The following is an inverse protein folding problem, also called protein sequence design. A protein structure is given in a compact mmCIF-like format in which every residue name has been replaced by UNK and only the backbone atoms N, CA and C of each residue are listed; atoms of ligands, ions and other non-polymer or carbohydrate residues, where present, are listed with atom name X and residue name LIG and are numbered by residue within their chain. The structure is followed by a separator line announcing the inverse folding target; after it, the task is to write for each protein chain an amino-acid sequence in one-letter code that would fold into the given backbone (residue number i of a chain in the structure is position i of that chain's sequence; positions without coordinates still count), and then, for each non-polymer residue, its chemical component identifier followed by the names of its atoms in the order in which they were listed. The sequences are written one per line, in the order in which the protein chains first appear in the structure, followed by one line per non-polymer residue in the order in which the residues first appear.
data_IF_776388083107
#
_entry.id   IF_776388083107
#
_cell.length_a   1.000
_cell.length_b   1.000
_cell.length_c   1.000
_cell.angle_alpha   90.00
_cell.angle_beta   90.00
_cell.angle_gamma   90.00
#
_symmetry.space_group_name_H-M   'P 1'
#
loop_
_entity.id
_entity.type
_entity.pdbx_description
1 polymer ?
#
# COMPACT_ATOMS: atom_id res chain seq x y z
N UNK A 1 -75.24 21.09 11.22
CA UNK A 1 -73.91 19.93 12.05
C UNK A 1 -73.09 19.38 11.21
N UNK A 2 -71.70 20.02 10.66
CA UNK A 2 -70.77 20.07 10.65
C UNK A 2 -70.12 19.18 11.18
N UNK A 3 -69.47 17.59 10.65
CA UNK A 3 -68.61 16.95 11.32
C UNK A 3 -66.93 17.39 11.05
N UNK A 4 -66.37 17.49 11.89
CA UNK A 4 -64.98 17.60 11.31
C UNK A 4 -63.93 16.34 12.21
N UNK A 5 -63.47 15.74 10.69
CA UNK A 5 -62.72 14.65 10.89
C UNK A 5 -61.41 15.33 11.07
N UNK A 6 -60.70 14.65 12.26
CA UNK A 6 -59.35 15.14 12.73
C UNK A 6 -58.62 13.81 12.08
N UNK A 7 -57.67 14.14 11.35
CA UNK A 7 -56.66 13.49 10.44
C UNK A 7 -55.36 13.48 11.61
N UNK A 8 -54.71 12.55 12.17
CA UNK A 8 -54.01 12.36 13.23
C UNK A 8 -52.52 11.73 12.14
N UNK A 9 -51.48 12.36 12.31
CA UNK A 9 -50.82 12.36 10.99
C UNK A 9 -49.69 11.51 11.93
N UNK A 10 -49.58 10.37 11.97
CA UNK A 10 -48.54 9.40 12.85
C UNK A 10 -47.33 10.05 12.33
N UNK A 11 -46.29 10.99 12.84
CA UNK A 11 -45.26 10.94 12.89
C UNK A 11 -44.31 10.05 13.38
N UNK A 12 -43.92 9.00 12.61
CA UNK A 12 -43.10 7.87 12.45
C UNK A 12 -41.69 8.41 12.78
N UNK A 13 -41.55 8.49 14.16
CA UNK A 13 -40.14 8.83 14.88
C UNK A 13 -39.16 8.19 14.17
N UNK A 14 -38.09 8.56 13.25
CA UNK A 14 -37.34 8.06 12.91
C UNK A 14 -36.26 7.82 14.02
N UNK A 15 -35.62 7.18 15.15
CA UNK A 15 -34.98 6.97 15.48
C UNK A 15 -33.48 7.21 15.49
N UNK A 16 -33.24 7.99 16.65
CA UNK A 16 -32.01 8.73 16.15
C UNK A 16 -30.71 8.06 15.58
N UNK A 17 -30.30 8.74 14.63
CA UNK A 17 -29.20 7.20 14.41
C UNK A 17 -28.12 7.12 15.66
N UNK A 18 -28.29 5.98 15.72
CA UNK A 18 -27.37 5.30 16.57
C UNK A 18 -25.62 6.14 16.86
N UNK A 19 -25.01 6.57 17.57
CA UNK A 19 -23.54 7.60 17.44
C UNK A 19 -22.86 6.83 16.92
N UNK A 20 -22.40 6.98 15.80
CA UNK A 20 -21.18 6.42 14.99
C UNK A 20 -20.22 5.99 16.42
N UNK A 21 -19.51 4.91 16.40
CA UNK A 21 -17.59 5.20 17.43
C UNK A 21 -16.76 6.20 16.65
N UNK A 22 -17.02 6.49 15.82
CA UNK A 22 -16.22 7.68 15.08
C UNK A 22 -16.88 8.20 13.58
N UNK A 23 -17.05 9.76 13.99
CA UNK A 23 -17.35 10.30 12.72
C UNK A 23 -15.99 10.23 11.55
N UNK A 24 -15.12 10.54 12.02
CA UNK A 24 -13.91 10.41 10.73
C UNK A 24 -12.89 9.49 11.00
N UNK A 25 -12.72 8.78 10.18
CA UNK A 25 -11.24 7.71 10.43
C UNK A 25 -10.30 8.43 9.24
N UNK A 26 -9.14 8.22 9.65
CA UNK A 26 -8.09 8.78 9.12
C UNK A 26 -6.76 7.74 8.70
N UNK A 27 -6.90 6.66 7.96
CA UNK A 27 -5.52 5.89 7.55
C UNK A 27 -4.91 6.59 6.95
N UNK A 28 -3.63 6.61 7.44
CA UNK A 28 -2.21 6.88 7.32
C UNK A 28 -0.64 5.95 7.14
N UNK A 29 -0.89 5.92 5.85
CA UNK A 29 0.11 5.42 5.42
C UNK A 29 1.29 5.59 5.13
N UNK A 30 2.64 4.88 6.07
CA UNK A 30 3.90 5.93 5.67
C UNK A 30 4.59 4.57 4.99
N UNK A 31 4.54 4.46 3.90
CA UNK A 31 4.98 3.86 2.86
C UNK A 31 6.26 3.36 2.76
N UNK A 32 6.78 1.99 2.90
CA UNK A 32 7.68 1.64 2.94
C UNK A 32 8.43 1.46 4.62
N UNK A 33 7.26 1.93 5.61
CA UNK A 33 8.42 1.54 7.11
C UNK A 33 8.20 0.04 7.72
N UNK A 34 8.76 0.10 8.13
CA UNK A 34 9.63 -1.23 8.95
C UNK A 34 9.38 -1.08 10.39
N UNK A 35 8.41 -1.34 11.01
CA UNK A 35 7.72 -1.94 12.48
C UNK A 35 8.78 -1.67 13.46
N UNK A 36 10.18 -2.31 13.37
CA UNK A 36 11.35 -2.26 14.24
C UNK A 36 11.70 -1.15 14.24
N UNK A 37 12.38 -0.03 13.16
CA UNK A 37 12.71 0.58 12.83
C UNK A 37 11.69 2.47 13.57
N UNK A 38 10.14 1.98 13.32
CA UNK A 38 9.72 2.97 13.67
C UNK A 38 9.55 2.82 15.41
N UNK A 39 9.68 1.56 15.58
CA UNK A 39 9.98 1.55 17.40
C UNK A 39 11.26 2.33 18.22
N UNK A 40 12.47 2.44 17.36
CA UNK A 40 13.65 2.67 17.49
C UNK A 40 14.02 4.70 17.10
N UNK A 41 12.97 4.61 16.25
CA UNK A 41 12.94 6.83 16.00
C UNK A 41 12.27 7.12 16.94
N UNK A 42 12.67 8.16 17.10
CA UNK A 42 11.90 9.69 18.03
C UNK A 42 10.77 10.04 17.19
N UNK A 43 9.93 9.14 17.66
CA UNK A 43 8.62 9.20 17.29
C UNK A 43 7.27 9.55 17.97
N UNK A 44 7.13 10.70 18.90
CA UNK A 44 6.66 10.88 19.55
C UNK A 44 5.10 11.12 19.90
N UNK A 45 4.12 11.10 18.07
CA UNK A 45 3.48 11.91 17.97
C UNK A 45 2.39 10.31 17.84
N UNK A 46 3.54 9.52 16.88
CA UNK A 46 3.24 7.96 16.70
C UNK A 46 2.89 7.11 18.02
N UNK A 47 4.20 7.30 18.82
CA UNK A 47 4.31 6.47 20.15
C UNK A 47 3.45 6.88 21.03
N UNK A 48 2.98 8.42 21.08
CA UNK A 48 1.52 8.39 21.81
C UNK A 48 0.34 8.04 21.42
N UNK A 49 0.23 8.31 20.02
CA UNK A 49 -0.86 7.42 19.39
C UNK A 49 -1.41 5.94 19.84
N UNK A 50 -0.05 5.04 19.54
CA UNK A 50 0.25 4.02 20.08
C UNK A 50 0.06 3.26 21.28
N UNK A 51 0.22 4.03 22.56
CA UNK A 51 -0.12 4.00 23.49
C UNK A 51 -1.30 4.25 24.15
N UNK A 52 -1.71 5.30 23.72
CA UNK A 52 -3.59 5.78 23.72
C UNK A 52 -4.57 4.97 22.47
N UNK A 53 -4.03 3.89 22.42
CA UNK A 53 -5.01 3.08 21.26
C UNK A 53 -4.24 1.43 21.20
N UNK A 54 -4.53 0.74 20.32
CA UNK A 54 -4.45 -0.78 20.13
C UNK A 54 -3.40 -0.70 19.04
N UNK A 55 -2.34 -1.47 19.54
CA UNK A 55 -1.13 -2.18 18.49
C UNK A 55 -1.19 -3.45 18.44
N UNK A 56 -1.06 -3.71 16.93
CA UNK A 56 -0.35 -5.25 16.53
C UNK A 56 0.76 -5.24 15.75
N UNK A 57 1.60 -6.41 17.17
CA UNK A 57 2.80 -6.49 17.24
C UNK A 57 3.06 -7.34 16.03
N UNK A 58 2.21 -8.22 15.08
CA UNK A 58 2.67 -9.22 14.04
C UNK A 58 1.41 -8.91 13.12
N UNK A 59 1.81 -7.29 12.49
CA UNK A 59 0.75 -7.04 11.34
C UNK A 59 1.63 -7.33 9.90
N UNK A 60 1.12 -7.82 9.13
CA UNK A 60 1.65 -7.89 8.08
C UNK A 60 0.96 -7.26 6.50
N UNK A 61 1.59 -7.18 5.58
CA UNK A 61 1.24 -6.87 4.11
C UNK A 61 0.40 -8.19 3.20
N UNK A 62 0.04 -7.59 2.09
CA UNK A 62 -0.13 -8.98 1.22
C UNK A 62 0.86 -9.21 0.09
N UNK A 63 1.24 -10.33 -0.32
CA UNK A 63 2.04 -10.47 -1.62
C UNK A 63 1.58 -10.14 -2.76
N UNK A 64 1.96 -9.97 -3.77
CA UNK A 64 3.83 -9.13 -3.42
C UNK A 64 3.79 -8.18 -2.50
N UNK A 65 4.86 -7.59 -1.55
CA UNK A 65 4.68 -6.87 -0.47
C UNK A 65 5.29 -5.15 -1.52
N UNK A 66 3.98 -5.22 -2.31
CA UNK A 66 4.60 -4.37 -3.17
C UNK A 66 3.50 -2.66 -3.11
N UNK A 67 3.53 -1.70 -3.17
CA UNK A 67 2.73 -0.35 -2.96
C UNK A 67 1.58 -0.56 -3.57
N UNK A 68 1.31 -0.92 -5.00
CA UNK A 68 0.39 -0.85 -5.79
C UNK A 68 -0.89 -2.11 -5.25
N UNK A 69 -0.52 -3.32 -5.04
CA UNK A 69 -0.54 -4.38 -4.74
C UNK A 69 -1.54 -3.91 -3.24
N UNK A 70 -0.78 -3.37 -2.22
CA UNK A 70 -1.17 -2.89 -1.12
C UNK A 70 -2.13 -2.08 -0.94
N UNK A 71 -2.15 -0.95 -1.95
CA UNK A 71 -3.35 0.08 -1.67
C UNK A 71 -4.57 -0.16 -2.58
N UNK A 72 -4.37 -1.07 -2.96
CA UNK A 72 -5.96 -1.98 -3.41
C UNK A 72 -6.44 -2.70 -2.21
N UNK A 73 -5.24 -3.46 -2.19
CA UNK A 73 -5.57 -4.27 -0.82
C UNK A 73 -6.32 -3.76 0.57
N UNK A 74 -5.67 -2.75 0.89
CA UNK A 74 -6.28 -1.99 1.88
C UNK A 74 -7.38 -1.41 1.79
N UNK A 75 -8.03 -1.15 0.77
CA UNK A 75 -9.41 0.07 0.35
C UNK A 75 -10.16 -1.32 0.48
N UNK A 76 -10.34 -2.61 -0.33
CA UNK A 76 -11.06 -3.62 -0.86
C UNK A 76 -11.09 -4.70 0.56
N UNK A 77 -9.97 -4.65 1.61
CA UNK A 77 -10.04 -5.51 2.71
C UNK A 77 -9.72 -6.78 1.72
N UNK A 78 -9.23 -7.19 0.76
CA UNK A 78 -8.91 -8.37 -0.23
C UNK A 78 -7.72 -8.48 -0.55
N UNK A 79 -7.48 -10.04 -0.55
CA UNK A 79 -6.11 -10.39 -1.04
C UNK A 79 -5.69 -10.32 -2.82
N UNK A 80 -4.51 -9.84 -2.94
CA UNK A 80 -4.24 -9.80 -4.56
C UNK A 80 -5.16 -10.60 -5.55
N UNK A 81 -5.51 -12.23 -5.03
CA UNK A 81 -6.07 -12.61 -6.13
C UNK A 81 -7.59 -12.97 -6.01
N UNK A 82 -8.10 -11.70 -4.73
CA UNK A 82 -9.59 -11.69 -5.09
C UNK A 82 -9.94 -10.11 -5.76
N UNK A 83 -8.67 -9.37 -5.25
CA UNK A 83 -9.57 -7.82 -6.26
C UNK A 83 -8.63 -7.30 -7.75
N UNK A 84 -7.63 -8.73 -7.95
CA UNK A 84 -7.27 -8.80 -9.25
C UNK A 84 -6.27 -7.77 -9.72
N UNK A 85 -5.33 -7.13 -8.44
CA UNK A 85 -4.05 -6.37 -9.12
C UNK A 85 -3.04 -6.90 -8.49
N UNK A 86 -2.13 -7.46 -8.74
CA UNK A 86 -1.76 -8.92 -8.58
C UNK A 86 -0.01 -8.75 -8.51
N UNK A 87 0.34 -7.48 -9.06
CA UNK A 87 2.04 -7.14 -9.49
C UNK A 87 1.91 -5.63 -10.02
N UNK A 88 3.48 -5.03 -9.76
CA UNK A 88 3.73 -4.13 -10.27
C UNK A 88 3.80 -3.12 -11.24
N UNK A 89 3.98 -2.42 -11.94
CA UNK A 89 3.89 -1.14 -12.60
C UNK A 89 3.04 -1.79 -13.93
N UNK A 90 2.67 -2.93 -14.24
CA UNK A 90 2.05 -3.23 -15.62
C UNK A 90 0.89 -4.18 -15.14
N UNK A 91 -0.25 -4.07 -15.82
CA UNK A 91 -1.29 -5.63 -14.91
C UNK A 91 -1.26 -5.93 -16.69
N UNK A 92 -1.00 -7.43 -17.17
CA UNK A 92 -1.34 -8.12 -18.57
C UNK A 92 -2.53 -9.10 -18.47
N UNK A 93 -2.88 -8.91 -19.37
CA UNK A 93 -3.40 -10.47 -19.68
C UNK A 93 -3.64 -11.42 -20.38
N UNK A 94 -4.04 -12.77 -20.34
CA UNK A 94 -3.53 -13.89 -20.70
C UNK A 94 -2.83 -14.04 -22.09
N UNK A 95 -2.91 -12.96 -23.29
CA UNK A 95 -2.28 -12.72 -24.34
C UNK A 95 -0.68 -11.56 -24.18
N UNK A 96 -0.55 -11.49 -22.93
CA UNK A 96 0.34 -10.01 -22.28
C UNK A 96 -0.28 -9.09 -23.16
N UNK A 97 -1.14 -8.37 -23.35
CA UNK A 97 -1.82 -7.20 -23.93
C UNK A 97 -1.63 -6.43 -22.61
N UNK A 98 -1.64 -5.26 -22.55
CA UNK A 98 -1.51 -4.63 -21.52
C UNK A 98 -3.01 -3.99 -21.28
N UNK A 99 -3.22 -4.44 -19.72
CA UNK A 99 -5.22 -3.97 -19.17
C UNK A 99 -4.96 -2.46 -18.72
N UNK A 100 -3.73 -2.14 -18.59
CA UNK A 100 -3.65 -0.69 -17.71
C UNK A 100 -2.32 -0.27 -18.43
N UNK A 101 -2.27 1.05 -18.40
CA UNK A 101 -1.04 2.45 -18.51
C UNK A 101 -0.54 2.72 -16.99
N UNK A 102 -0.37 1.75 -16.45
CA UNK A 102 0.48 2.41 -15.27
C UNK A 102 -0.48 3.37 -14.52
N UNK A 103 1.08 4.13 -14.21
CA UNK A 103 1.08 5.76 -13.73
C UNK A 103 0.58 7.04 -14.62
N UNK A 104 0.12 6.61 -15.71
CA UNK A 104 -0.29 7.54 -17.01
C UNK A 104 -1.93 7.73 -16.77
N UNK A 105 -3.31 6.42 -16.49
CA UNK A 105 -4.38 7.02 -16.42
C UNK A 105 -4.58 5.43 -14.87
N UNK A 106 -4.56 6.06 -13.64
CA UNK A 106 -5.00 5.01 -12.37
C UNK A 106 -6.07 4.98 -12.31
N UNK A 107 -7.09 6.41 -13.00
CA UNK A 107 -8.31 6.29 -12.89
C UNK A 107 -9.17 5.30 -13.57
N UNK A 108 -8.85 5.30 -14.86
CA UNK A 108 -9.55 3.73 -15.79
C UNK A 108 -8.71 2.97 -15.44
N UNK A 109 -7.57 2.45 -15.04
CA UNK A 109 -7.11 0.86 -14.06
C UNK A 109 -8.83 1.25 -12.80
N UNK A 110 -9.23 1.47 -12.11
CA UNK A 110 -10.09 1.43 -11.00
C UNK A 110 -11.35 0.31 -11.84
N UNK A 111 -11.15 0.20 -12.72
CA UNK A 111 -12.39 -1.22 -13.61
C UNK A 111 -11.63 -2.51 -13.43
N UNK A 112 -10.67 -2.36 -13.14
CA UNK A 112 -9.61 -3.36 -13.21
C UNK A 112 -9.94 -4.23 -11.52
N UNK A 113 -10.12 -3.57 -10.62
CA UNK A 113 -10.34 -3.76 -8.92
C UNK A 113 -11.99 -4.85 -9.11
N UNK A 114 -11.83 -5.70 -9.13
CA UNK A 114 -12.75 -6.95 -9.19
C UNK A 114 -13.75 -6.68 -7.86
N UNK A 115 -12.73 -6.23 -6.88
CA UNK A 115 -13.51 -6.25 -5.30
C UNK A 115 -14.43 -4.51 -4.99
N UNK A 116 -15.52 -4.02 -4.35
CA UNK A 116 -15.52 -3.02 -3.80
C UNK A 116 -14.77 -2.49 -2.53
N UNK A 117 -14.50 -1.39 -2.55
CA UNK A 117 -13.57 -0.47 -1.69
C UNK A 117 -14.44 0.16 -0.99
N UNK A 118 -13.91 0.23 0.72
CA UNK A 118 -14.78 1.10 1.56
C UNK A 118 -15.38 2.33 1.36
N UNK A 119 -14.59 3.11 0.59
CA UNK A 119 -14.96 4.35 -0.21
C UNK A 119 -16.50 4.12 -1.02
N UNK A 120 -16.29 3.14 -1.47
CA UNK A 120 -17.54 2.83 -2.59
C UNK A 120 -18.31 2.20 -0.96
N UNK A 121 -18.21 2.05 0.12
CA UNK A 121 -19.23 1.53 1.04
C UNK A 121 -19.83 2.79 1.95
N UNK A 122 -18.64 3.85 1.82
CA UNK A 122 -18.94 5.25 2.40
C UNK A 122 -19.83 6.16 1.82
N UNK A 123 -19.45 6.45 0.37
CA UNK A 123 -20.45 6.72 -0.40
C UNK A 123 -22.17 6.01 -0.49
N UNK A 124 -22.50 5.03 -0.80
CA UNK A 124 -23.51 4.05 -0.43
C UNK A 124 -24.28 5.09 1.07
N UNK A 125 -23.56 4.90 2.16
CA UNK A 125 -23.64 5.57 2.99
C UNK A 125 -24.39 7.03 3.21
N UNK A 126 -23.67 7.81 2.38
CA UNK A 126 -23.80 9.27 2.14
C UNK A 126 -22.88 9.68 2.71
N UNK A 127 -21.32 9.33 3.01
CA UNK A 127 -20.54 9.82 3.63
C UNK A 127 -19.77 10.22 2.59
N UNK A 128 -18.63 11.32 2.55
CA UNK A 128 -17.42 11.71 1.93
C UNK A 128 -16.26 11.43 2.25
N UNK A 129 -15.25 11.24 1.71
CA UNK A 129 -14.13 9.89 1.04
C UNK A 129 -12.97 11.11 0.76
N UNK A 130 -11.83 10.93 1.14
CA UNK A 130 -10.78 11.69 -0.25
C UNK A 130 -9.51 10.25 0.69
N UNK A 131 -9.37 9.98 -1.19
CA UNK A 131 -7.62 9.60 -1.48
C UNK A 131 -6.62 10.55 -1.52
N UNK A 132 -5.49 10.80 -0.73
CA UNK A 132 -4.03 11.30 -1.12
C UNK A 132 -3.08 10.41 -1.00
N UNK A 133 -2.49 10.35 -2.37
CA UNK A 133 -1.68 9.49 -3.39
C UNK A 133 -0.41 10.30 -3.20
N UNK A 134 0.42 9.37 -3.03
CA UNK A 134 1.78 10.15 -3.54
C UNK A 134 2.10 9.89 -4.81
N UNK A 135 2.28 8.67 -5.06
CA UNK A 135 2.73 8.10 -6.50
C UNK A 135 1.48 7.80 -6.74
N UNK A 136 0.80 8.27 -8.61
CA UNK A 136 -0.55 8.18 -8.90
C UNK A 136 -0.84 7.33 -9.45
N UNK A 137 -0.07 5.77 -9.55
CA UNK A 137 -0.99 4.37 -9.50
C UNK A 137 -1.49 3.82 -8.45
N UNK A 138 -1.32 4.32 -7.39
CA UNK A 138 -2.12 3.90 -5.92
C UNK A 138 -3.68 4.02 -6.24
N UNK A 139 -3.88 5.36 -6.47
CA UNK A 139 -5.13 5.48 -7.37
C UNK A 139 -6.12 4.62 -8.01
N UNK A 140 -5.41 3.81 -8.05
CA UNK A 140 -6.33 2.54 -8.85
C UNK A 140 -6.94 2.21 -7.44
N UNK A 141 -6.60 1.78 -6.08
CA UNK A 141 -7.36 1.72 -5.34
C UNK A 141 -8.24 2.98 -4.19
N UNK A 142 -8.24 4.36 -5.05
CA UNK A 142 -9.46 5.38 -4.64
C UNK A 142 -10.79 4.94 -5.31
N UNK A 143 -11.11 3.78 -6.20
CA UNK A 143 -12.91 3.84 -6.68
C UNK A 143 -13.48 3.90 -5.66
N UNK A 144 -14.24 4.73 -5.61
CA UNK A 144 -15.43 5.28 -5.02
C UNK A 144 -15.21 6.35 -3.88
N UNK A 145 -13.49 6.68 -3.71
CA UNK A 145 -13.44 8.13 -2.95
C UNK A 145 -14.32 9.66 -3.63
N UNK A 146 -14.21 10.41 -3.31
CA UNK A 146 -15.31 11.61 -3.38
C UNK A 146 -14.25 12.45 -3.57
N UNK A 147 -13.05 12.55 -3.11
CA UNK A 147 -11.86 13.29 -3.83
C UNK A 147 -10.73 12.18 -3.76
N UNK A 148 -9.68 12.89 -4.91
CA UNK A 148 -8.54 12.30 -4.58
C UNK A 148 -7.34 13.52 -4.92
N UNK A 149 -5.94 13.69 -4.30
CA UNK A 149 -5.28 13.85 -4.77
C UNK A 149 -4.30 13.00 -5.50
N UNK A 150 -3.74 13.56 -6.37
CA UNK A 150 -2.51 12.75 -7.26
C UNK A 150 -0.95 13.74 -7.25
N UNK A 151 -0.39 13.27 -6.12
CA UNK A 151 1.04 13.31 -5.97
C UNK A 151 1.89 14.28 -7.18
N UNK A 152 1.97 13.23 -8.02
CA UNK A 152 2.55 13.27 -9.29
C UNK A 152 2.19 14.43 -10.12
N UNK A 153 1.15 14.58 -9.58
CA UNK A 153 0.76 15.72 -11.00
C UNK A 153 0.37 17.43 -9.80
N UNK A 154 -0.22 16.82 -9.12
CA UNK A 154 -0.20 18.11 -8.25
C UNK A 154 1.37 18.53 -7.50
N UNK A 155 2.50 17.81 -7.09
CA UNK A 155 3.70 18.02 -6.33
C UNK A 155 4.15 19.02 -7.53
N UNK A 156 5.02 20.04 -7.26
CA UNK A 156 5.91 20.81 -8.35
C UNK A 156 7.06 19.68 -8.65
N UNK A 157 6.74 19.96 -10.37
CA UNK A 157 7.97 19.30 -10.93
C UNK A 157 9.26 19.17 -10.82
N UNK A 158 9.75 19.67 -9.83
CA UNK A 158 11.16 19.78 -9.36
C UNK A 158 11.22 19.13 -8.25
N UNK A 159 10.52 19.17 -7.30
CA UNK A 159 10.33 18.17 -5.91
C UNK A 159 10.51 17.36 -6.39
N UNK A 160 9.17 16.70 -6.93
CA UNK A 160 9.04 15.32 -8.16
C UNK A 160 9.59 14.66 -8.77
N UNK A 161 10.22 15.16 -9.38
CA UNK A 161 12.04 14.85 -10.10
C UNK A 161 12.70 14.17 -8.98
N UNK A 162 13.11 15.61 -8.21
CA UNK A 162 14.44 14.89 -7.13
C UNK A 162 14.14 14.17 -6.11
N UNK A 163 13.18 13.58 -6.10
CA UNK A 163 13.10 12.05 -5.51
C UNK A 163 14.06 10.92 -5.97
N UNK A 164 14.21 11.26 -6.53
CA UNK A 164 15.38 9.95 -7.50
C UNK A 164 17.17 10.60 -7.33
N UNK A 165 17.00 11.29 -7.05
CA UNK A 165 17.89 12.20 -6.73
C UNK A 165 18.79 11.52 -5.59
N UNK A 166 20.17 10.39 -6.33
CA UNK A 166 21.35 10.29 -5.90
C UNK A 166 22.20 11.47 -5.51
N UNK A 167 23.23 11.31 -4.46
CA UNK A 167 24.22 12.23 -4.34
C UNK A 167 25.43 12.76 -5.06
N UNK A 168 24.70 12.68 -6.66
CA UNK A 168 25.13 13.48 -7.62
C UNK A 168 25.35 14.48 -7.71
N UNK A 169 26.12 15.04 -7.17
CA UNK A 169 26.63 16.66 -7.03
C UNK A 169 25.79 17.84 -6.58
N UNK A 170 25.20 17.30 -5.09
CA UNK A 170 24.34 18.05 -3.94
C UNK A 170 24.98 17.39 -2.42
N UNK A 171 24.82 17.75 -1.62
CA UNK A 171 24.71 17.13 -0.06
C UNK A 171 23.59 16.49 -0.18
N UNK A 172 24.25 15.28 0.74
CA UNK A 172 22.88 14.30 0.81
C UNK A 172 22.02 14.69 1.65
N UNK A 173 22.15 16.02 2.71
CA UNK A 173 21.23 16.55 3.46
C UNK A 173 19.95 17.14 2.10
N UNK A 174 20.31 17.62 1.38
CA UNK A 174 19.73 18.65 0.00
C UNK A 174 18.84 17.20 -0.49
N UNK A 175 19.14 16.29 -0.67
CA UNK A 175 18.45 15.31 -1.47
C UNK A 175 17.46 14.11 -0.31
N UNK A 176 18.08 14.61 0.39
CA UNK A 176 17.03 13.95 1.94
C UNK A 176 15.71 15.26 2.01
N UNK A 177 16.35 16.32 1.44
CA UNK A 177 15.14 17.13 2.35
C UNK A 177 14.19 17.31 0.67
N UNK A 178 14.53 17.08 -0.21
CA UNK A 178 13.66 16.90 -1.40
C UNK A 178 12.82 15.97 -1.36
N UNK A 179 13.43 14.47 -1.14
CA UNK A 179 12.46 13.33 -0.48
C UNK A 179 11.47 13.69 0.18
N UNK A 180 11.41 13.95 1.67
CA UNK A 180 11.16 14.86 2.58
C UNK A 180 9.56 15.22 2.54
N UNK A 181 10.01 16.48 1.44
CA UNK A 181 9.28 17.45 0.89
C UNK A 181 8.02 17.17 0.04
N UNK A 182 8.15 15.96 -1.06
CA UNK A 182 7.24 15.23 -1.06
C UNK A 182 5.79 14.98 -0.20
N UNK A 183 6.30 14.03 1.07
CA UNK A 183 5.09 14.04 1.96
C UNK A 183 4.37 15.24 2.77
N UNK A 184 5.47 15.91 2.60
CA UNK A 184 5.26 17.27 3.22
C UNK A 184 4.12 18.09 2.52
N UNK A 185 4.33 18.64 1.06
CA UNK A 185 3.35 19.30 -0.04
C UNK A 185 2.11 18.08 0.47
N UNK A 186 2.02 17.22 0.01
CA UNK A 186 0.68 15.54 0.27
C UNK A 186 0.26 16.56 1.49
N UNK A 187 0.44 16.48 2.46
CA UNK A 187 -0.27 16.71 3.93
C UNK A 187 -0.99 17.88 3.88
N UNK A 188 -0.09 18.59 3.08
CA UNK A 188 -0.46 20.69 2.88
C UNK A 188 -2.01 20.34 2.31
N UNK A 189 -1.86 20.32 1.17
CA UNK A 189 -3.08 20.16 -0.13
C UNK A 189 -4.15 18.96 0.56
N UNK A 190 -3.63 17.98 1.24
CA UNK A 190 -4.78 17.02 2.06
C UNK A 190 -5.25 18.13 3.09
N UNK A 191 -4.45 19.18 3.89
CA UNK A 191 -5.01 19.60 5.01
C UNK A 191 -6.18 21.10 4.36
N UNK A 192 -5.61 21.42 3.27
CA UNK A 192 -6.53 22.31 2.63
C UNK A 192 -8.27 21.56 2.24
N UNK A 193 -7.88 20.13 1.66
CA UNK A 193 -9.48 19.42 1.84
C UNK A 193 -10.35 19.30 3.11
N UNK A 194 -9.43 18.90 4.08
CA UNK A 194 -9.84 18.60 5.53
C UNK A 194 -10.54 20.00 5.66
N UNK A 195 -9.84 20.96 6.04
CA UNK A 195 -10.14 22.47 6.63
C UNK A 195 -11.80 22.52 5.66
N UNK A 196 -11.90 22.61 4.46
CA UNK A 196 -13.09 22.62 3.86
C UNK A 196 -14.23 22.00 3.82
N UNK A 197 -13.86 20.93 3.82
CA UNK A 197 -15.28 19.64 3.56
C UNK A 197 -14.96 18.75 4.72
N UNK A 198 -14.21 18.24 5.69
CA UNK A 198 -13.95 17.66 6.95
C UNK A 198 -14.14 16.47 6.18
N UNK A 199 -13.77 15.20 5.41
CA UNK A 199 -14.54 14.51 4.67
C UNK A 199 -14.80 13.24 6.37
N UNK A 200 -15.09 12.13 6.22
CA UNK A 200 -15.11 11.01 6.80
C UNK A 200 -14.23 9.99 6.80
N UNK A 201 -13.78 10.07 5.63
CA UNK A 201 -12.63 9.09 5.84
C UNK A 201 -11.77 9.36 4.74
N UNK A 202 -10.47 9.43 4.95
CA UNK A 202 -9.41 9.89 4.70
C UNK A 202 -8.62 8.49 4.35
N UNK A 203 -7.83 8.51 3.02
CA UNK A 203 -6.21 7.85 3.18
C UNK A 203 -5.67 8.52 3.04
N UNK A 204 -3.96 8.73 3.49
CA UNK A 204 -3.06 9.89 3.53
C UNK A 204 -2.13 9.01 3.07
N UNK A 205 -1.10 8.71 2.37
CA UNK A 205 -0.18 8.28 2.13
C UNK A 205 1.41 9.19 1.70
N UNK A 206 2.12 9.07 3.12
CA UNK A 206 2.98 9.79 3.39
C UNK A 206 4.25 9.02 3.10
N UNK A 207 4.55 8.68 1.22
CA UNK A 207 5.31 7.79 0.96
C UNK A 207 7.19 8.44 1.25
N UNK A 208 7.53 9.31 1.81
CA UNK A 208 8.93 9.74 1.94
C UNK A 208 9.90 8.84 2.68
N UNK A 209 9.60 7.83 3.16
CA UNK A 209 10.14 6.93 3.93
C UNK A 209 10.66 5.76 2.92
N UNK A 210 9.80 5.50 1.47
CA UNK A 210 10.20 4.35 0.50
C UNK A 210 11.29 5.07 0.05
N UNK A 211 11.26 6.00 -0.49
CA UNK A 211 12.08 6.92 -1.53
C UNK A 211 13.61 6.95 -0.56
N UNK A 212 13.59 7.13 0.43
CA UNK A 212 14.78 7.33 1.29
C UNK A 212 15.53 5.57 1.07
N UNK A 213 14.38 4.86 1.63
CA UNK A 213 15.35 3.63 2.23
C UNK A 213 15.57 3.12 0.69
N UNK A 214 15.07 3.18 -0.67
CA UNK A 214 15.35 2.82 -2.04
C UNK A 214 16.89 3.28 -2.09
N UNK A 215 17.19 4.75 -1.75
CA UNK A 215 18.16 5.17 -1.93
C UNK A 215 19.45 4.77 -1.55
N UNK A 216 19.03 4.88 0.02
CA UNK A 216 19.98 4.58 0.93
C UNK A 216 20.33 3.57 1.81
N UNK A 217 19.04 2.52 1.70
CA UNK A 217 18.98 1.44 2.47
C UNK A 217 17.99 1.91 3.97
N UNK A 218 17.05 0.75 4.17
CA UNK A 218 16.36 1.00 5.39
C UNK A 218 17.48 0.91 6.89
N UNK A 219 18.00 0.71 6.77
CA UNK A 219 19.15 0.79 7.94
C UNK A 219 19.72 1.99 8.19
N UNK A 220 19.70 3.14 7.13
CA UNK A 220 20.74 4.33 7.41
C UNK A 220 20.16 5.45 8.25
N UNK A 221 21.22 6.08 8.21
CA UNK A 221 20.45 7.65 9.19
C UNK A 221 19.38 8.36 8.52
N UNK A 222 19.30 8.72 7.56
CA UNK A 222 18.67 9.04 6.21
C UNK A 222 17.11 8.78 6.64
N UNK A 223 16.83 7.37 6.86
CA UNK A 223 15.71 6.44 6.78
C UNK A 223 15.27 7.09 8.38
N UNK A 224 16.31 7.04 9.22
CA UNK A 224 15.74 7.34 10.78
C UNK A 224 15.27 8.85 10.67
N UNK A 225 15.85 9.67 10.21
CA UNK A 225 15.54 11.17 10.76
C UNK A 225 14.04 11.45 9.50
N UNK A 226 13.87 10.64 8.49
CA UNK A 226 12.61 10.58 7.90
C UNK A 226 11.69 9.94 8.45
N UNK A 227 11.75 9.38 9.27
CA UNK A 227 10.82 8.46 10.20
C UNK A 227 10.02 9.19 11.45
N UNK A 228 11.23 10.00 11.92
CA UNK A 228 11.15 11.38 13.02
C UNK A 228 10.56 12.36 12.21
N UNK A 229 10.94 12.64 10.76
CA UNK A 229 10.04 13.75 10.02
C UNK A 229 8.88 13.68 9.68
N UNK A 230 8.38 12.20 9.67
CA UNK A 230 6.99 11.71 9.31
C UNK A 230 6.03 11.67 10.58
N UNK A 231 6.70 11.48 11.65
CA UNK A 231 5.85 11.50 13.05
C UNK A 231 5.82 12.98 13.13
N UNK A 232 6.57 14.18 12.65
CA UNK A 232 6.01 15.45 13.19
C UNK A 232 4.90 16.18 12.18
N UNK A 233 4.57 15.31 10.62
CA UNK A 233 3.54 15.47 9.85
C UNK A 233 2.26 14.70 10.39
N UNK A 234 2.55 13.81 11.38
CA UNK A 234 1.46 12.82 11.88
C UNK A 234 0.74 13.90 12.97
N UNK A 235 1.69 14.39 13.25
CA UNK A 235 1.60 15.46 15.05
C UNK A 235 1.14 16.74 14.50
N UNK A 236 1.35 17.09 13.45
CA UNK A 236 0.92 18.90 12.95
C UNK A 236 -0.76 17.79 12.37
N UNK A 237 -0.95 17.22 11.52
CA UNK A 237 -2.46 16.89 11.46
C UNK A 237 -3.37 16.61 12.59
N UNK A 238 -2.95 15.62 13.36
CA UNK A 238 -3.47 15.46 14.98
C UNK A 238 -3.74 17.39 15.58
N UNK A 239 -2.74 17.68 15.60
CA UNK A 239 -2.99 19.25 15.89
C UNK A 239 -4.02 20.06 15.15
N UNK A 240 -4.03 20.15 13.78
CA UNK A 240 -4.73 20.69 13.02
C UNK A 240 -6.17 20.75 13.24
N UNK A 241 -6.54 18.48 13.64
CA UNK A 241 -8.16 18.04 13.40
C UNK A 241 -8.46 18.82 15.21
N UNK A 242 -8.17 18.71 16.15
CA UNK A 242 -8.28 19.50 17.23
C UNK A 242 -8.55 21.27 16.77
N UNK A 243 -8.00 21.77 16.40
CA UNK A 243 -8.60 23.52 15.70
C UNK A 243 -9.73 23.11 14.83
N UNK A 244 -10.07 22.50 14.17
CA UNK A 244 -11.46 21.69 13.55
C UNK A 244 -12.17 21.47 14.03
N UNK A 245 -11.85 21.43 15.25
CA UNK A 245 -12.91 20.33 16.26
C UNK A 245 -13.41 19.36 16.11
N UNK A 246 -12.80 18.39 15.18
CA UNK A 246 -12.98 16.96 15.06
C UNK A 246 -12.86 15.70 15.51
N UNK A 247 -11.14 16.66 16.34
CA UNK A 247 -10.24 15.02 16.33
C UNK A 247 -10.70 14.30 17.83
N UNK A 248 -11.76 14.80 18.58
CA UNK A 248 -12.15 13.76 19.67
C UNK A 248 -13.58 12.92 18.99
N UNK A 249 -13.53 12.93 17.79
CA UNK A 249 -14.75 11.92 17.32
C UNK A 249 -13.71 11.71 15.99
N UNK A 250 -12.53 11.90 15.64
CA UNK A 250 -11.57 11.07 15.03
C UNK A 250 -11.03 9.98 15.23
N UNK A 251 -11.14 8.72 14.74
CA UNK A 251 -10.12 7.28 14.86
C UNK A 251 -8.88 7.77 13.82
N UNK A 252 -7.61 7.14 14.09
CA UNK A 252 -6.50 6.84 13.29
C UNK A 252 -6.34 5.33 13.02
N UNK A 253 -5.75 5.08 12.16
CA UNK A 253 -5.40 3.87 11.57
C UNK A 253 -3.60 4.44 10.94
N UNK A 254 -2.56 3.91 11.86
CA UNK A 254 -1.04 4.29 11.13
C UNK A 254 -0.70 2.92 10.81
N UNK A 255 -0.28 3.15 9.22
CA UNK A 255 0.21 1.54 9.10
C UNK A 255 1.22 1.41 7.74
N UNK A 256 1.51 0.56 6.90
CA UNK A 256 2.63 0.35 6.09
C UNK A 256 1.81 0.02 5.27
N UNK A 257 2.29 0.32 3.89
CA UNK A 257 2.02 -1.00 2.29
C UNK A 257 2.87 -1.92 2.49
N UNK A 258 4.27 -1.72 2.81
CA UNK A 258 5.08 -2.73 2.78
C UNK A 258 6.07 -2.44 3.75
N UNK A 259 7.19 -3.11 4.41
CA UNK A 259 8.75 -3.31 5.09
C UNK A 259 9.27 -3.05 4.00
N UNK A 260 10.44 -3.18 4.13
CA UNK A 260 12.07 -3.17 3.29
C UNK A 260 13.52 -3.60 3.55
N UNK A 261 14.01 -4.76 2.62
CA UNK A 261 15.17 -5.26 3.24
C UNK A 261 16.30 -4.28 2.38
N UNK A 262 17.33 -4.30 2.60
CA UNK A 262 18.40 -3.89 2.65
C UNK A 262 19.10 -4.32 1.38
N UNK A 263 20.12 -3.84 0.15
CA UNK A 263 20.80 -4.72 -0.91
C UNK A 263 21.87 -4.04 -0.81
N UNK A 264 22.55 -5.41 -1.02
CA UNK A 264 24.59 -5.30 -0.94
C UNK A 264 24.65 -4.78 -2.77
N UNK A 265 25.07 -3.44 -2.75
CA UNK A 265 25.53 -3.39 -4.06
C UNK A 265 26.30 -4.17 -4.97
N UNK A 266 27.50 -4.86 -4.74
CA UNK A 266 28.02 -5.92 -5.26
C UNK A 266 27.10 -7.04 -5.78
N UNK A 267 25.92 -7.12 -5.32
CA UNK A 267 24.80 -8.48 -5.79
C UNK A 267 23.93 -7.52 -6.70
N UNK A 268 24.12 -7.04 -7.26
CA UNK A 268 23.06 -6.56 -8.42
C UNK A 268 22.87 -7.12 -9.89
N UNK A 269 22.06 -7.95 -9.76
CA UNK A 269 21.58 -8.94 -11.06
C UNK A 269 21.63 -8.55 -12.21
N UNK A 270 21.30 -7.31 -12.82
CA UNK A 270 21.38 -6.41 -13.45
C UNK A 270 22.30 -5.68 -13.56
N UNK A 271 23.65 -5.37 -14.08
CA UNK A 271 24.68 -4.81 -14.91
C UNK A 271 24.27 -4.10 -16.23
N UNK A 272 23.31 -2.76 -16.03
CA UNK A 272 22.95 -2.15 -17.10
C UNK A 272 23.78 -0.93 -17.12
N UNK A 273 23.93 0.01 -18.11
CA UNK A 273 25.00 0.86 -18.15
C UNK A 273 24.66 2.03 -16.79
N UNK A 274 25.69 2.08 -15.90
CA UNK A 274 25.02 2.61 -14.92
C UNK A 274 24.87 4.61 -14.87
N UNK A 275 25.59 4.49 -16.68
CA UNK A 275 26.16 6.02 -16.39
C UNK A 275 24.20 6.84 -16.97
N UNK A 276 23.44 5.75 -17.26
CA UNK A 276 21.55 6.07 -17.87
C UNK A 276 20.68 5.57 -17.05
N UNK A 277 19.66 6.56 -16.77
CA UNK A 277 18.91 6.09 -15.81
C UNK A 277 18.01 5.28 -17.03
N UNK A 278 18.25 3.96 -16.22
CA UNK A 278 17.50 3.02 -16.93
C UNK A 278 15.79 2.91 -16.08
N UNK A 279 14.94 3.70 -16.76
CA UNK A 279 13.53 3.50 -16.48
C UNK A 279 12.87 2.12 -16.89
N UNK A 280 14.04 1.34 -17.56
CA UNK A 280 13.37 -0.01 -18.57
C UNK A 280 13.26 -0.85 -17.30
N UNK A 281 12.26 -1.82 -17.53
CA UNK A 281 12.41 -2.99 -17.40
C UNK A 281 13.64 -4.22 -16.60
N UNK A 282 12.49 -4.87 -15.99
CA UNK A 282 13.77 -5.56 -15.27
C UNK A 282 14.71 -6.41 -16.75
N UNK A 283 15.82 -5.91 -16.64
CA UNK A 283 17.40 -6.42 -18.05
C UNK A 283 16.95 -7.45 -18.36
N UNK A 284 16.43 -8.16 -19.86
CA UNK A 284 16.17 -9.16 -20.18
C UNK A 284 17.20 -10.34 -20.30
N UNK A 285 18.24 -9.93 -20.09
CA UNK A 285 19.52 -10.94 -19.72
C UNK A 285 19.25 -11.59 -17.99
N UNK A 286 18.44 -10.98 -17.23
CA UNK A 286 18.01 -11.84 -15.91
C UNK A 286 17.67 -13.20 -16.38
N UNK A 287 16.82 -13.44 -17.39
CA UNK A 287 16.04 -14.55 -17.67
C UNK A 287 16.87 -14.95 -19.17
N UNK A 288 18.46 -15.14 -19.31
CA UNK A 288 19.30 -15.57 -20.43
C UNK A 288 18.86 -17.03 -20.29
N UNK A 289 19.05 -17.73 -19.35
CA UNK A 289 18.78 -18.78 -19.11
C UNK A 289 17.53 -19.48 -19.89
N UNK A 290 16.67 -18.90 -19.44
CA UNK A 290 15.18 -18.93 -20.61
C UNK A 290 15.43 -18.82 -21.99
N UNK A 291 15.79 -17.72 -22.53
CA UNK A 291 15.88 -17.45 -23.37
C UNK A 291 16.83 -18.16 -24.23
N UNK A 292 17.77 -18.83 -23.54
CA UNK A 292 18.78 -19.97 -24.41
C UNK A 292 18.41 -21.32 -24.96
N UNK A 293 17.13 -21.51 -24.29
CA UNK A 293 16.25 -22.35 -24.36
C UNK A 293 15.07 -21.85 -25.26
N UNK A 294 15.03 -20.53 -26.17
CA UNK A 294 13.90 -20.35 -26.74
C UNK A 294 12.83 -20.41 -25.99
N UNK A 295 13.06 -20.01 -24.98
CA UNK A 295 11.36 -20.00 -24.07
C UNK A 295 11.03 -18.74 -24.29
N UNK A 296 9.90 -18.46 -24.66
CA UNK A 296 9.58 -17.06 -24.81
C UNK A 296 8.22 -16.88 -23.49
N UNK A 297 9.13 -15.60 -23.08
CA UNK A 297 8.27 -15.45 -21.40
C UNK A 297 8.75 -14.00 -21.70
N UNK A 298 7.58 -13.14 -20.54
CA UNK A 298 7.35 -11.82 -20.20
C UNK A 298 7.60 -11.50 -18.76
N UNK A 299 8.29 -10.33 -18.58
CA UNK A 299 8.39 -10.17 -17.03
C UNK A 299 8.23 -8.88 -16.78
N UNK A 300 7.48 -8.77 -15.29
CA UNK A 300 7.18 -8.04 -14.93
C UNK A 300 7.93 -7.73 -13.29
N UNK A 301 8.56 -6.22 -12.76
CA UNK A 301 8.89 -5.85 -11.55
C UNK A 301 8.18 -6.00 -10.72
N UNK A 302 8.35 -6.30 -9.74
CA UNK A 302 7.65 -6.23 -8.28
C UNK A 302 8.50 -5.84 -7.18
N UNK A 303 8.80 -4.25 -7.28
CA UNK A 303 9.41 -3.78 -5.94
C UNK A 303 10.69 -4.09 -5.77
N UNK A 304 11.25 -4.54 -6.63
CA UNK A 304 12.79 -4.41 -7.13
C UNK A 304 13.27 -5.68 -6.68
N UNK A 305 12.52 -6.53 -5.43
CA UNK A 305 13.46 -7.70 -5.11
C UNK A 305 12.56 -8.91 -5.67
N UNK A 306 11.25 -9.04 -6.27
CA UNK A 306 10.69 -9.87 -6.74
C UNK A 306 10.14 -10.02 -7.98
N UNK A 307 9.88 -11.10 -8.88
CA UNK A 307 9.33 -10.60 -10.48
C UNK A 307 8.27 -11.49 -10.72
N UNK A 308 7.41 -11.28 -11.68
CA UNK A 308 6.49 -11.74 -11.86
C UNK A 308 7.07 -12.37 -13.51
N UNK A 309 6.87 -13.84 -13.64
CA UNK A 309 7.46 -14.70 -15.16
C UNK A 309 6.27 -14.68 -15.58
N UNK A 310 6.08 -14.68 -17.22
CA UNK A 310 5.12 -14.90 -17.61
C UNK A 310 5.63 -15.61 -19.07
N UNK A 311 4.68 -17.07 -19.49
CA UNK A 311 5.51 -18.05 -19.75
C UNK A 311 4.96 -18.08 -20.99
N UNK A 312 5.02 -18.13 -22.39
CA UNK A 312 3.61 -18.36 -23.48
C UNK A 312 3.54 -19.89 -23.49
N UNK A 313 4.18 -20.99 -23.68
CA UNK A 313 3.86 -21.99 -23.88
C UNK A 313 3.90 -22.58 -22.07
N UNK A 314 2.78 -22.75 -21.72
CA UNK A 314 2.99 -23.43 -20.68
C UNK A 314 3.37 -24.86 -20.04
N UNK A 315 3.62 -25.55 -20.98
CA UNK A 315 4.29 -26.78 -21.00
C UNK A 315 5.45 -27.05 -20.65
N UNK A 316 6.43 -25.58 -20.69
CA UNK A 316 7.30 -25.23 -20.16
C UNK A 316 7.70 -24.51 -19.36
N UNK A 317 6.40 -24.38 -18.01
CA UNK A 317 6.56 -23.95 -16.83
C UNK A 317 7.63 -24.48 -15.97
N UNK A 318 7.60 -25.94 -16.04
CA UNK A 318 8.38 -26.83 -15.05
C UNK A 318 9.92 -26.85 -15.54
N UNK A 319 10.00 -26.41 -17.05
CA UNK A 319 11.45 -26.36 -17.34
C UNK A 319 12.08 -25.19 -16.99
N UNK A 320 10.96 -23.97 -17.31
CA UNK A 320 11.28 -22.80 -16.82
C UNK A 320 12.23 -22.70 -15.18
N UNK A 321 10.96 -23.11 -14.37
CA UNK A 321 11.06 -23.58 -12.93
C UNK A 321 12.87 -24.07 -12.53
N UNK A 322 13.15 -25.02 -13.21
CA UNK A 322 14.54 -26.06 -13.26
C UNK A 322 15.58 -24.75 -13.35
N UNK A 323 15.45 -24.05 -14.40
CA UNK A 323 16.43 -23.19 -15.16
C UNK A 323 16.88 -22.43 -14.27
N UNK A 324 15.43 -21.70 -13.62
CA UNK A 324 15.83 -20.45 -12.57
C UNK A 324 16.40 -20.62 -11.09
N UNK A 325 15.97 -22.26 -10.85
CA UNK A 325 16.46 -22.72 -9.75
C UNK A 325 17.83 -22.78 -9.38
N UNK A 326 18.49 -22.91 -10.76
CA UNK A 326 20.17 -23.13 -10.45
C UNK A 326 21.03 -21.92 -10.81
N UNK A 327 19.99 -20.81 -10.73
CA UNK A 327 20.38 -19.14 -10.85
C UNK A 327 21.09 -19.03 -9.37
N UNK A 328 21.99 -18.25 -8.61
CA UNK A 328 22.68 -18.09 -7.34
C UNK A 328 21.41 -17.01 -6.87
N UNK A 329 20.96 -16.08 -7.69
CA UNK A 329 20.27 -15.27 -7.01
C UNK A 329 18.34 -15.01 -6.69
N UNK A 330 18.23 -16.76 -7.29
CA UNK A 330 16.98 -17.13 -7.07
C UNK A 330 16.87 -17.84 -5.10
N UNK A 331 15.95 -16.91 -4.27
CA UNK A 331 15.60 -17.40 -3.05
C UNK A 331 14.62 -18.21 -3.28
N UNK A 332 13.34 -18.03 -3.68
CA UNK A 332 12.03 -18.90 -3.92
C UNK A 332 11.57 -18.37 -5.38
N UNK A 333 10.60 -19.14 -5.98
CA UNK A 333 9.67 -19.45 -6.47
C UNK A 333 8.29 -19.98 -6.27
N UNK A 334 7.23 -18.80 -7.08
CA UNK A 334 5.98 -19.51 -6.70
C UNK A 334 5.21 -19.68 -7.83
N UNK A 335 4.71 -20.99 -8.10
CA UNK A 335 3.95 -20.60 -9.41
C UNK A 335 2.11 -21.39 -9.23
N UNK A 336 1.12 -21.14 -10.41
CA UNK A 336 0.32 -21.75 -10.87
C UNK A 336 -0.19 -22.30 -11.87
N UNK A 337 -0.31 -23.44 -12.10
CA UNK A 337 -0.91 -24.11 -10.96
C UNK A 337 0.35 -24.76 -10.41
N UNK A 338 0.30 -25.71 -9.42
CA UNK A 338 1.13 -26.13 -8.46
C UNK A 338 2.42 -27.25 -9.28
N UNK A 339 3.47 -26.87 -9.17
CA UNK A 339 4.38 -27.87 -9.97
C UNK A 339 5.49 -27.88 -9.40
N UNK A 340 6.39 -29.15 -10.16
CA UNK A 340 7.86 -29.65 -9.28
C UNK A 340 8.99 -28.23 -9.26
N UNK A 341 9.41 -28.60 -7.69
CA UNK A 341 10.36 -27.05 -7.57
C UNK A 341 9.82 -26.41 -7.25
N UNK A 342 8.67 -25.53 -7.45
CA UNK A 342 7.77 -24.57 -6.68
C UNK A 342 7.83 -24.64 -4.94
N UNK A 343 8.17 -23.49 -4.82
CA UNK A 343 8.18 -23.46 -3.03
C UNK A 343 6.59 -23.25 -2.52
N UNK A 344 5.61 -23.74 -3.57
CA UNK A 344 4.36 -23.17 -3.28
C UNK A 344 3.54 -22.51 -4.28
N UNK A 345 2.45 -22.49 -3.84
CA UNK A 345 1.46 -21.68 -5.09
C UNK A 345 1.10 -20.56 -4.74
N UNK A 346 1.00 -19.59 -5.77
CA UNK A 346 0.38 -18.40 -5.95
C UNK A 346 -0.94 -18.50 -5.23
N UNK A 347 -2.01 -19.74 -5.16
CA UNK A 347 -2.83 -19.61 -4.89
C UNK A 347 -2.75 -19.72 -3.03
N UNK A 348 -2.53 -20.68 -2.85
CA UNK A 348 -1.71 -20.70 -1.35
C UNK A 348 -1.30 -19.42 -0.45
N UNK A 349 -1.30 -18.50 -1.72
CA UNK A 349 -0.47 -16.98 -1.10
C UNK A 349 -1.75 -16.14 -0.88
N UNK A 350 -2.94 -16.45 -1.80
CA UNK A 350 -3.66 -16.02 -1.94
C UNK A 350 -3.74 -14.63 -3.30
N UNK A 351 -2.53 -14.66 -3.89
CA UNK A 351 -1.64 -13.88 -5.07
C UNK A 351 -2.09 -13.83 -6.60
N UNK A 352 -3.06 -15.53 -6.22
CA UNK A 352 -3.48 -15.77 -8.01
C UNK A 352 -5.13 -15.39 -8.46
N UNK A 353 -4.77 -14.50 -9.68
CA UNK A 353 -6.15 -14.24 -10.27
C UNK A 353 -6.52 -14.77 -11.66
N UNK A 354 -6.74 -15.53 -12.04
CA UNK A 354 -7.26 -16.09 -13.27
C UNK A 354 -7.11 -15.38 -14.61
N UNK A 355 -6.34 -14.97 -15.40
CA UNK A 355 -6.01 -14.69 -16.75
C UNK A 355 -4.72 -13.35 -16.39
N UNK A 356 -4.47 -12.73 -14.95
CA UNK A 356 -3.87 -11.94 -14.74
C UNK A 356 -2.54 -12.20 -14.36
N UNK A 357 -2.74 -12.96 -13.22
CA UNK A 357 -1.34 -13.78 -12.61
C UNK A 357 -0.46 -14.05 -13.41
N UNK A 358 1.31 -14.24 -13.16
CA UNK A 358 2.23 -14.49 -13.59
C UNK A 358 2.21 -15.87 -13.40
N UNK A 359 2.94 -16.51 -14.33
CA UNK A 359 3.03 -17.92 -13.93
C UNK A 359 3.77 -18.51 -12.61
N UNK A 360 4.71 -17.61 -13.02
CA UNK A 360 5.66 -17.73 -11.47
C UNK A 360 5.88 -16.18 -11.01
N UNK A 361 6.17 -15.92 -9.71
CA UNK A 361 7.00 -15.22 -9.09
C UNK A 361 8.11 -15.83 -8.49
N UNK A 362 9.03 -14.97 -8.89
CA UNK A 362 10.27 -15.14 -8.08
C UNK A 362 11.14 -13.85 -6.97
N UNK A 363 11.22 -14.24 -5.99
CA UNK A 363 11.88 -13.71 -5.07
C UNK A 363 13.18 -13.83 -5.30
N UNK A 364 13.84 -12.83 -5.04
CA UNK A 364 15.46 -12.61 -5.42
C UNK A 364 15.84 -13.19 -3.91
N UNK A 365 17.35 -13.75 -3.38
CA UNK A 365 17.92 -13.85 -2.49
C UNK A 365 18.08 -12.72 -2.03
N UNK A 366 18.47 -12.77 -0.44
CA UNK A 366 18.84 -11.70 0.45
C UNK A 366 20.53 -10.71 -0.36
N UNK A 367 20.05 -9.44 0.17
CA UNK A 367 21.29 -8.13 -0.97
C UNK A 367 21.04 -8.14 -2.05
N UNK A 368 19.96 -9.06 -2.99
CA UNK A 368 19.92 -8.86 -4.19
C UNK A 368 18.89 -8.13 -4.90
N UNK A 369 19.12 -7.54 -6.07
CA UNK A 369 17.94 -6.74 -6.46
C UNK A 369 18.14 -6.20 -7.91
N UNK A 370 17.16 -5.80 -8.60
CA UNK A 370 16.69 -6.06 -10.41
C UNK A 370 17.29 -4.46 -10.39
N UNK A 371 17.40 -4.03 -9.80
CA UNK A 371 18.09 -2.52 -10.09
C UNK A 371 19.46 -2.14 -9.37
N UNK A 372 20.16 -1.81 -10.02
CA UNK A 372 21.61 -1.58 -9.13
C UNK A 372 21.54 0.08 -9.00
N UNK A 373 20.93 0.62 -8.83
CA UNK A 373 21.10 2.32 -8.46
C UNK A 373 20.06 2.45 -7.30
N UNK A 374 19.43 1.08 -6.36
CA UNK A 374 18.71 0.97 -5.13
C UNK A 374 19.74 0.34 -4.11
N UNK A 375 19.51 0.88 -2.90
CA UNK A 375 20.23 0.47 -1.86
C UNK A 375 19.32 -0.49 -0.84
N UNK A 376 18.16 -0.13 -1.00
CA UNK A 376 16.97 -0.98 -0.43
C UNK A 376 16.06 -1.57 -1.53
N UNK A 377 15.15 -2.67 -1.20
CA UNK A 377 14.21 -3.21 -2.25
C UNK A 377 13.13 -3.66 -1.35
N UNK A 378 12.29 -4.38 -1.67
CA UNK A 378 10.87 -5.08 -1.17
C UNK A 378 9.96 -5.63 -2.60
N UNK A 379 9.03 -6.44 -1.96
CA UNK A 379 8.60 -7.61 -2.80
C UNK A 379 8.31 -8.76 -2.88
N UNK A 380 9.03 -9.19 -1.65
CA UNK A 380 9.41 -10.60 -1.30
C UNK A 380 8.13 -11.01 0.03
N UNK A 381 8.28 -12.30 -0.08
CA UNK A 381 8.13 -12.76 1.52
C UNK A 381 9.23 -12.41 2.81
N UNK A 382 10.40 -11.79 2.43
CA UNK A 382 10.86 -11.82 3.62
C UNK A 382 10.29 -11.27 4.90
N UNK A 383 10.40 -11.45 6.55
CA UNK A 383 9.69 -10.47 7.36
C UNK A 383 9.59 -9.04 7.14
N UNK A 384 11.15 -8.49 6.80
CA UNK A 384 11.49 -7.38 6.48
C UNK A 384 10.73 -5.99 5.61
N UNK A 385 10.00 -7.14 4.44
CA UNK A 385 9.11 -6.73 3.35
C UNK A 385 7.44 -7.08 4.18
N UNK A 386 7.40 -7.68 4.92
CA UNK A 386 5.96 -8.41 4.79
C UNK A 386 5.64 -7.47 6.37
N UNK A 387 6.51 -7.28 7.18
CA UNK A 387 6.16 -6.86 8.37
C UNK A 387 5.61 -5.31 8.22
N UNK A 388 4.76 -4.37 8.80
CA UNK A 388 4.36 -3.26 8.48
C UNK A 388 4.04 -2.95 10.27
N UNK A 389 4.31 -1.83 10.18
CA UNK A 389 3.04 -1.07 11.64
C UNK A 389 2.08 -1.40 11.63
N UNK A 390 0.80 -1.25 12.98
CA UNK A 390 -0.21 -1.26 12.63
C UNK A 390 -0.94 -0.70 13.99
N UNK A 391 -1.31 0.50 13.79
CA UNK A 391 -1.85 1.18 14.84
C UNK A 391 -3.17 1.81 15.17
N UNK A 392 -4.28 1.20 15.65
CA UNK A 392 -5.87 1.94 15.71
C UNK A 392 -5.47 3.30 17.15
N UNK A 393 -6.07 4.14 17.25
CA UNK A 393 -6.36 5.06 18.02
C UNK A 393 -7.35 6.23 18.23
N UNK A 394 -7.63 6.81 18.95
CA UNK A 394 -9.13 7.56 18.95
C UNK A 394 -10.26 7.17 19.26
N UNK A 395 -11.02 7.79 18.61
CA UNK A 395 -12.52 7.63 18.39
C UNK A 395 -13.28 5.97 18.49
N UNK A 396 -13.43 5.41 19.46
CA UNK A 396 -14.33 4.22 19.21
C UNK A 396 -13.35 3.02 18.94
N UNK A 397 -12.08 3.18 19.51
CA UNK A 397 -11.01 2.09 19.82
C UNK A 397 -10.71 2.14 20.94
N UNK A 398 -10.08 1.06 20.91
CA UNK A 398 -9.81 0.35 22.43
C UNK A 398 -8.13 0.60 22.64
N UNK A 399 -8.20 1.32 24.36
CA UNK A 399 -7.02 1.92 24.53
C UNK A 399 -6.21 0.77 25.01
N UNK A 400 -4.67 1.04 25.19
CA UNK A 400 -3.61 0.22 25.54
C UNK A 400 -3.55 -0.80 25.57
N UNK A 401 -3.67 -1.51 24.70
CA UNK A 401 -4.09 -3.17 24.09
C UNK A 401 -3.11 -3.40 22.91
N UNK A 402 -2.28 -4.04 23.32
CA UNK A 402 -1.09 -4.84 22.25
C UNK A 402 -1.88 -6.27 22.11
N UNK A 403 -2.04 -6.01 20.81
CA UNK A 403 -2.61 -7.52 20.07
C UNK A 403 -1.56 -7.65 19.06
N UNK A 404 -1.80 -9.27 18.99
CA UNK A 404 -1.17 -10.64 18.05
C UNK A 404 -0.97 -9.81 16.77
N UNK A 405 -1.32 -11.31 15.73
CA UNK A 405 -1.38 -11.17 14.71
C UNK A 405 -2.47 -10.03 13.67
N UNK A 406 -2.56 -9.44 12.69
CA UNK A 406 -3.07 -8.92 11.56
C UNK A 406 -2.74 -8.55 10.16
N UNK A 407 -3.42 -8.71 9.45
CA UNK A 407 -2.80 -8.07 7.98
C UNK A 407 -3.96 -6.94 7.26
N UNK A 408 -2.88 -6.70 6.44
CA UNK A 408 -3.20 -5.16 5.98
C UNK A 408 -4.67 -4.94 5.54
N UNK A 409 -5.32 -6.53 5.09
CA UNK A 409 -7.02 -6.86 4.44
C UNK A 409 -7.85 -6.87 5.48
N UNK A 410 -7.31 -6.73 6.97
CA UNK A 410 -8.36 -5.99 8.10
C UNK A 410 -8.49 -4.85 8.16
N UNK A 411 -7.88 -4.23 7.40
CA UNK A 411 -8.05 -2.78 8.45
C UNK A 411 -10.03 -1.98 7.48
N UNK A 412 -9.73 -2.47 6.24
CA UNK A 412 -11.21 -2.20 5.79
C UNK A 412 -12.52 -2.58 6.56
N UNK A 413 -12.33 -3.48 6.59
CA UNK A 413 -13.83 -4.12 7.95
C UNK A 413 -13.17 -3.23 9.23
N UNK A 414 -12.70 -3.33 9.47
CA UNK A 414 -12.65 -2.16 10.82
C UNK A 414 -12.93 -1.14 10.68
N UNK A 415 -12.64 -0.04 9.59
CA UNK A 415 -12.77 1.34 9.41
C UNK A 415 -14.25 1.15 9.14
N UNK A 416 -14.64 0.45 8.46
CA UNK A 416 -16.59 0.56 8.38
C UNK A 416 -17.09 0.06 9.37
N UNK A 417 -16.77 -0.47 10.37
CA UNK A 417 -17.10 -1.14 11.84
C UNK A 417 -16.71 0.37 12.40
N UNK A 418 -15.95 0.97 12.30
CA UNK A 418 -15.53 2.60 13.25
C UNK A 418 -16.33 3.91 12.61
N UNK A 419 -16.75 3.47 11.58
CA UNK A 419 -17.32 4.49 10.99
C UNK A 419 -19.07 4.40 11.03
N UNK A 420 -19.10 3.09 11.83
CA UNK A 420 -20.94 2.58 12.28
C UNK A 420 -21.76 2.11 10.98
N UNK A 421 -21.08 1.79 10.01
CA UNK A 421 -21.37 0.98 8.67
C UNK A 421 -21.79 0.10 8.74
N UNK A 422 -22.78 -0.61 7.27
CA UNK A 422 -22.97 -1.98 7.55
C UNK A 422 -22.69 -2.84 6.93
N UNK A 423 -21.66 -2.52 6.07
CA UNK A 423 -20.79 -3.72 5.54
C UNK A 423 -21.37 -3.78 4.43
N UNK A 424 -22.61 -3.55 4.03
CA UNK A 424 -23.10 -3.84 2.81
C UNK A 424 -22.74 -4.40 1.27
N UNK A 425 -21.66 -3.32 0.89
CA UNK A 425 -21.25 -3.16 -0.25
C UNK A 425 -19.47 -3.96 -0.18
N UNK A 426 -19.12 -3.75 0.69
CA UNK A 426 -17.56 -4.14 1.10
C UNK A 426 -17.60 -5.70 0.70
N UNK A 427 -16.90 -6.30 0.47
CA UNK A 427 -17.06 -8.15 0.43
C UNK A 427 -15.33 -8.35 0.94
N UNK A 428 -15.28 -7.87 1.89
CA UNK A 428 -13.43 -8.01 2.42
C UNK A 428 -12.84 -9.91 2.48
N UNK A 429 -11.84 -10.38 2.06
CA UNK A 429 -11.26 -11.34 2.78
C UNK A 429 -10.87 -11.38 4.27
N UNK A 430 -10.21 -9.92 4.65
CA UNK A 430 -10.25 -9.63 5.87
C UNK A 430 -11.45 -9.41 7.10
N UNK A 431 -10.73 -9.67 8.41
CA UNK A 431 -11.76 -9.70 9.26
C UNK A 431 -12.26 -8.10 9.82
N UNK A 432 -13.33 -8.05 10.70
CA UNK A 432 -12.82 -7.12 11.90
C UNK A 432 -11.72 -7.24 12.70
N UNK A 433 -11.10 -6.27 13.53
CA UNK A 433 -10.12 -6.18 14.65
C UNK A 433 -10.88 -6.08 16.00
N UNK A 434 -11.81 -7.10 16.44
CA UNK A 434 -12.38 -6.66 17.39
C UNK A 434 -11.62 -6.39 18.67
N UNK A 435 -10.32 -6.34 18.31
CA UNK A 435 -9.30 -6.12 19.29
C UNK A 435 -9.26 -4.75 19.54
N UNK A 436 -9.77 -4.09 18.35
CA UNK A 436 -8.87 -2.56 18.30
C UNK A 436 -10.11 -1.79 18.70
N UNK A 437 -11.73 -2.76 18.77
CA UNK A 437 -12.83 -1.60 19.11
C UNK A 437 -12.92 -1.68 20.65
N UNK A 438 -13.64 -0.42 20.84
CA UNK A 438 -13.71 -0.05 21.89
C UNK A 438 -15.26 -1.19 22.46
N UNK A 439 -15.29 -1.65 23.88
CA UNK A 439 -16.54 -2.34 24.42
C UNK A 439 -17.29 -1.13 24.49
#
# INVERSE_FOLDING_TARGET
MRLLVALAAAVLGASPPSARPADHVFVIMLDGTRPDMLRRAQAPAIHRLAADGTVFLQAETTYPSQTRVAFVSLPTGSYPGSHGIVGGDEIKDASWADLDTGDNDPISAQKLVARPTFFEEATAAGLTSMYAALKGYELVGAKGATWTINGKQTIDAVTYAARYATDAGGSADLALWYKQSLSRQLLDQTLAVVREHKPNLVVLNLGSADYVAHTWGPDCPQYMRTLEFLDGLVGELWAELGKLGIRERTAFVISADHGFSGVDPTRVIAPGDRSKPSLEDPPRHVLDPLAARGIEHYVTNTGGASMGVYIRDKARVAESVALLRREPWVESIYCEPAGVGCDGTLSSLRSYFPGRSPDLMVDLDDDAALNFRQAGQHGTRRPDDMRIPLIFSGAGVARGVVAGKACLVDVAPTVVRLLGLSGRVLRPDGRVLEEALAR
#
